data_IF_756075285932
#
_entry.id   IF_756075285932
#
_cell.length_a   1.000
_cell.length_b   1.000
_cell.length_c   1.000
_cell.angle_alpha   90.00
_cell.angle_beta   90.00
_cell.angle_gamma   90.00
#
_symmetry.space_group_name_H-M   'P 1'
#
loop_
_entity.id
_entity.type
_entity.pdbx_description
1 polymer ?
#
# COMPACT_ATOMS: atom_id res chain seq x y z
N UNK A 1 5.62 -27.49 9.78
CA UNK A 1 6.11 -28.07 8.71
C UNK A 1 6.48 -27.46 7.87
N UNK A 2 7.57 -28.50 7.25
CA UNK A 2 8.62 -27.83 6.21
C UNK A 2 7.64 -27.98 4.63
N UNK A 3 8.01 -26.98 3.96
CA UNK A 3 7.16 -26.89 2.42
C UNK A 3 7.52 -28.14 1.40
N UNK A 4 6.02 -28.65 1.43
CA UNK A 4 6.01 -29.75 0.24
C UNK A 4 6.49 -29.12 -0.71
N UNK A 5 7.65 -30.56 -1.68
CA UNK A 5 8.13 -30.10 -2.87
C UNK A 5 6.52 -30.01 -4.12
N UNK A 6 6.88 -28.90 -5.07
CA UNK A 6 5.57 -28.48 -5.75
C UNK A 6 5.81 -29.58 -7.26
N UNK A 7 6.99 -30.29 -7.39
CA UNK A 7 6.39 -31.51 -8.08
C UNK A 7 5.70 -32.96 -7.14
N UNK A 8 5.54 -32.92 -6.26
CA UNK A 8 5.21 -33.60 -5.72
C UNK A 8 3.34 -34.32 -6.13
N UNK A 9 3.11 -35.35 -6.36
CA UNK A 9 2.04 -36.07 -6.79
C UNK A 9 0.91 -35.48 -6.04
N UNK A 10 0.71 -35.63 -4.22
CA UNK A 10 -0.05 -35.15 -3.83
C UNK A 10 -0.25 -33.57 -3.01
N UNK A 11 0.69 -32.88 -3.52
CA UNK A 11 1.17 -31.68 -3.31
C UNK A 11 -0.41 -30.67 -3.60
N UNK A 12 -0.98 -30.76 -4.28
CA UNK A 12 -2.70 -30.54 -4.64
C UNK A 12 -3.31 -30.68 -3.40
N UNK A 13 -3.25 -31.83 -2.85
CA UNK A 13 -4.23 -32.75 -1.93
C UNK A 13 -3.50 -31.82 -0.34
N UNK A 14 -2.48 -31.83 -0.21
CA UNK A 14 -1.45 -31.09 0.98
C UNK A 14 -2.25 -29.89 0.78
N UNK A 15 -2.33 -28.90 -0.10
CA UNK A 15 -2.42 -27.70 -0.10
C UNK A 15 -3.77 -27.30 -0.21
N UNK A 16 -4.74 -28.35 -0.35
CA UNK A 16 -5.98 -27.87 -0.36
C UNK A 16 -6.34 -28.40 1.22
N UNK A 17 -5.96 -29.14 2.04
CA UNK A 17 -5.96 -29.24 3.10
C UNK A 17 -5.16 -28.12 4.18
N UNK A 18 -4.35 -27.73 4.03
CA UNK A 18 -3.70 -26.42 4.59
C UNK A 18 -4.94 -25.50 4.40
N UNK A 19 -5.46 -24.97 3.15
CA UNK A 19 -6.00 -24.04 3.29
C UNK A 19 -7.56 -24.34 4.04
N UNK A 20 -8.10 -25.07 3.90
CA UNK A 20 -9.09 -25.50 4.32
C UNK A 20 -9.22 -25.80 6.18
N UNK A 21 -7.52 -26.18 6.52
CA UNK A 21 -7.65 -25.93 8.43
C UNK A 21 -7.24 -24.71 8.41
N UNK A 22 -6.76 -23.61 7.73
CA UNK A 22 -6.52 -22.08 8.01
C UNK A 22 -7.99 -21.91 7.72
N UNK A 23 -9.31 -21.97 6.95
CA UNK A 23 -10.35 -21.65 7.01
C UNK A 23 -11.11 -21.64 8.34
N UNK A 24 -11.36 -22.73 8.77
CA UNK A 24 -11.43 -23.72 9.83
C UNK A 24 -11.00 -23.41 10.89
N UNK A 25 -9.75 -23.14 11.27
CA UNK A 25 -9.01 -22.15 11.89
C UNK A 25 -9.79 -20.97 12.30
N UNK A 26 -9.66 -20.18 11.56
CA UNK A 26 -10.37 -18.37 11.34
C UNK A 26 -11.59 -18.54 11.73
N UNK A 27 -12.39 -19.68 11.56
CA UNK A 27 -13.76 -19.84 11.58
C UNK A 27 -14.09 -20.36 12.90
N UNK A 28 -13.42 -20.82 13.98
CA UNK A 28 -13.11 -20.84 15.24
C UNK A 28 -12.91 -19.77 16.14
N UNK A 29 -12.22 -19.08 15.83
CA UNK A 29 -11.48 -17.72 16.33
C UNK A 29 -12.77 -16.64 16.51
N UNK A 30 -13.72 -16.57 15.49
CA UNK A 30 -14.58 -15.86 15.03
C UNK A 30 -15.92 -16.59 16.31
N UNK A 31 -16.01 -17.62 16.33
CA UNK A 31 -17.22 -18.24 16.87
C UNK A 31 -16.53 -18.05 18.39
N UNK A 32 -14.96 -17.73 18.77
CA UNK A 32 -14.73 -18.09 20.32
C UNK A 32 -15.32 -16.00 20.68
N UNK A 33 -14.54 -15.23 19.69
CA UNK A 33 -15.53 -13.92 19.92
C UNK A 33 -16.93 -13.71 19.83
N UNK A 34 -17.42 -14.22 18.98
CA UNK A 34 -18.72 -14.43 19.61
C UNK A 34 -19.33 -14.54 20.73
N UNK A 35 -18.97 -15.95 21.18
CA UNK A 35 -19.10 -16.87 22.42
C UNK A 35 -18.78 -15.78 23.74
N UNK A 36 -17.68 -15.32 23.63
CA UNK A 36 -16.94 -14.92 25.04
C UNK A 36 -16.59 -13.29 24.68
N UNK A 37 -16.77 -12.73 23.95
CA UNK A 37 -16.23 -11.53 23.08
C UNK A 37 -17.26 -10.39 24.20
N UNK A 38 -18.40 -10.36 24.59
CA UNK A 38 -18.54 -9.57 26.01
C UNK A 38 -18.07 -9.79 27.24
N UNK A 39 -17.38 -11.26 27.37
CA UNK A 39 -16.24 -10.92 28.80
C UNK A 39 -15.19 -10.44 28.66
N UNK A 40 -14.57 -10.44 27.50
CA UNK A 40 -13.07 -9.71 27.55
C UNK A 40 -13.14 -8.03 26.85
N UNK A 41 -14.65 -7.58 26.93
CA UNK A 41 -13.88 -6.21 26.27
C UNK A 41 -14.70 -5.73 27.30
N UNK A 42 -13.72 -5.39 28.36
CA UNK A 42 -13.70 -4.40 29.89
C UNK A 42 -12.03 -4.01 29.67
N UNK A 43 -11.29 -3.39 28.81
CA UNK A 43 -9.93 -3.46 28.66
C UNK A 43 -9.76 -1.61 28.79
N UNK A 44 -9.68 -1.28 30.34
CA UNK A 44 -9.04 0.10 30.35
C UNK A 44 -7.63 0.26 29.64
N UNK A 45 -7.55 0.21 28.47
CA UNK A 45 -6.17 0.26 28.11
C UNK A 45 -6.05 2.09 27.73
N UNK A 46 -6.82 2.44 27.66
CA UNK A 46 -6.70 4.07 27.72
C UNK A 46 -6.62 4.99 28.36
N UNK A 47 -6.16 4.67 29.92
CA UNK A 47 -5.90 5.41 30.85
C UNK A 47 -4.63 5.89 31.54
N UNK A 48 -3.64 5.78 30.74
CA UNK A 48 -2.04 6.04 30.63
C UNK A 48 -1.13 7.42 30.63
N UNK A 49 -2.21 7.74 29.00
CA UNK A 49 -1.51 9.14 28.98
C UNK A 49 -1.61 10.30 29.32
N UNK A 50 -0.71 10.17 30.23
CA UNK A 50 -0.35 12.05 31.20
C UNK A 50 0.57 12.86 30.54
N UNK A 51 -0.33 13.49 29.83
CA UNK A 51 0.68 15.08 29.09
C UNK A 51 0.63 15.47 30.24
N UNK A 52 1.96 15.68 30.31
CA UNK A 52 2.71 16.34 31.07
C UNK A 52 3.05 17.81 30.61
N UNK A 53 2.27 18.77 31.10
CA UNK A 53 2.89 20.06 30.80
C UNK A 53 3.50 20.42 31.51
N UNK A 54 5.06 21.15 31.06
CA UNK A 54 5.48 21.98 31.29
C UNK A 54 6.47 23.05 30.13
N UNK A 55 6.52 23.93 30.15
CA UNK A 55 6.71 25.38 29.44
C UNK A 55 8.36 25.53 29.35
N UNK A 56 8.90 25.67 28.41
CA UNK A 56 10.29 27.00 28.29
C UNK A 56 11.63 26.77 27.50
N UNK A 57 11.31 27.43 26.35
CA UNK A 57 12.42 28.04 25.54
C UNK A 57 14.33 27.29 25.71
N UNK A 58 14.48 27.71 24.07
CA UNK A 58 15.79 28.16 23.64
C UNK A 58 16.74 27.26 23.13
N UNK A 59 17.74 27.02 22.33
CA UNK A 59 18.90 27.13 21.18
C UNK A 59 19.62 26.11 21.27
N UNK A 60 20.24 26.18 20.27
CA UNK A 60 21.14 25.99 18.99
C UNK A 60 21.48 24.03 19.13
N UNK A 61 21.95 24.38 17.83
CA UNK A 61 22.94 23.21 17.37
C UNK A 61 24.10 22.66 18.24
N UNK A 62 24.07 21.11 17.28
CA UNK A 62 25.26 20.93 17.09
C UNK A 62 25.08 19.28 16.59
N UNK A 63 26.08 18.49 15.74
CA UNK A 63 26.00 17.57 15.57
C UNK A 63 26.95 16.56 16.44
N UNK A 64 26.32 15.43 16.60
CA UNK A 64 27.57 14.02 16.55
C UNK A 64 27.17 12.90 16.78
N UNK A 65 27.63 11.91 15.83
CA UNK A 65 27.75 10.67 15.49
C UNK A 65 28.25 9.37 16.79
N UNK A 66 27.62 8.02 16.23
CA UNK A 66 28.02 7.07 17.46
C UNK A 66 27.11 6.78 18.08
N UNK A 67 26.67 5.29 18.21
CA UNK A 67 27.25 4.35 18.35
C UNK A 67 26.71 2.83 17.55
N UNK A 68 27.78 2.12 16.69
CA UNK A 68 27.68 0.65 16.70
C UNK A 68 27.17 -0.01 17.51
N UNK A 69 26.51 -0.90 17.80
CA UNK A 69 26.40 -2.37 18.38
C UNK A 69 26.68 -3.08 17.41
N UNK A 70 28.01 -3.97 17.44
CA UNK A 70 28.09 -4.99 16.83
C UNK A 70 27.56 -6.21 17.88
N UNK A 71 26.69 -7.31 17.22
CA UNK A 71 25.89 -8.47 17.96
C UNK A 71 25.94 -9.28 16.63
N UNK A 72 26.83 -10.15 16.09
CA UNK A 72 26.80 -11.40 15.11
C UNK A 72 25.68 -12.10 15.78
N UNK A 73 24.59 -12.05 15.64
CA UNK A 73 23.23 -13.45 15.40
C UNK A 73 22.94 -13.24 14.30
N UNK A 74 23.12 -14.40 13.71
CA UNK A 74 22.13 -14.84 11.84
C UNK A 74 20.88 -14.59 12.37
N UNK A 75 20.66 -14.01 10.94
CA UNK A 75 18.98 -13.51 10.62
C UNK A 75 18.61 -12.21 11.13
N UNK A 76 19.38 -11.06 11.68
CA UNK A 76 17.95 -9.95 11.66
C UNK A 76 17.77 -9.62 10.75
N UNK A 77 16.02 -9.88 10.56
CA UNK A 77 15.54 -8.97 10.44
C UNK A 77 15.32 -7.38 10.77
N UNK A 78 15.97 -6.40 9.59
CA UNK A 78 15.62 -4.82 10.08
C UNK A 78 14.29 -4.35 9.45
N UNK A 79 13.73 -3.65 10.13
CA UNK A 79 12.23 -2.92 10.44
C UNK A 79 12.60 -1.60 10.25
N UNK A 80 11.90 -1.02 9.12
CA UNK A 80 12.20 0.61 8.88
C UNK A 80 10.88 1.00 8.70
N UNK A 81 10.18 2.40 9.19
CA UNK A 81 9.45 2.86 9.24
C UNK A 81 8.99 3.91 8.72
N UNK A 82 7.87 4.35 8.36
CA UNK A 82 7.28 5.67 7.17
C UNK A 82 5.98 6.00 8.20
N UNK A 83 6.13 7.28 8.70
CA UNK A 83 4.64 7.93 8.99
C UNK A 83 3.91 8.47 7.98
N UNK A 84 2.64 8.31 8.28
CA UNK A 84 1.61 8.78 7.14
C UNK A 84 1.31 10.29 7.17
N UNK A 85 0.43 10.75 6.86
CA UNK A 85 0.13 12.19 7.21
C UNK A 85 -0.76 12.00 8.39
N UNK A 86 -1.92 10.89 8.23
CA UNK A 86 -2.62 10.57 9.42
C UNK A 86 -1.96 10.40 10.88
N UNK A 87 -0.95 10.46 10.41
CA UNK A 87 0.05 10.24 12.24
C UNK A 87 0.08 8.47 12.44
N UNK A 88 -0.77 7.71 11.53
CA UNK A 88 0.00 6.21 11.72
C UNK A 88 1.38 5.74 11.26
N UNK A 89 2.02 4.35 11.56
CA UNK A 89 3.10 4.09 10.72
C UNK A 89 2.86 3.19 9.95
N UNK A 90 3.72 2.36 9.25
CA UNK A 90 3.79 1.59 8.64
C UNK A 90 5.44 0.60 8.75
N UNK A 91 5.51 -0.54 8.91
CA UNK A 91 6.63 -0.95 8.88
C UNK A 91 6.95 -2.31 8.15
N UNK A 92 8.45 -1.76 7.52
CA UNK A 92 8.83 -2.55 6.27
C UNK A 92 10.09 -3.42 6.81
N UNK A 93 9.78 -4.98 6.46
CA UNK A 93 10.89 -5.56 7.33
C UNK A 93 11.36 -6.08 6.15
N UNK A 94 12.82 -6.07 6.06
CA UNK A 94 14.35 -5.95 5.04
C UNK A 94 14.93 -7.09 5.85
N UNK A 95 15.45 -7.97 4.59
CA UNK A 95 16.28 -9.15 5.16
C UNK A 95 17.53 -8.91 3.91
N UNK A 96 18.96 -8.75 4.18
CA UNK A 96 19.65 -8.52 3.14
C UNK A 96 19.24 -7.46 1.80
N UNK A 97 18.98 -6.77 2.37
CA UNK A 97 18.43 -5.73 1.02
C UNK A 97 17.20 -6.24 0.25
N UNK A 98 16.06 -7.54 0.62
CA UNK A 98 15.35 -7.50 0.28
C UNK A 98 13.92 -7.52 0.82
N UNK A 99 13.26 -6.55 0.51
CA UNK A 99 11.84 -6.47 1.54
C UNK A 99 10.67 -7.66 1.06
N UNK A 100 10.69 -7.93 2.66
CA UNK A 100 10.07 -9.78 2.72
C UNK A 100 8.49 -9.22 3.17
N UNK A 101 8.55 -8.21 4.14
CA UNK A 101 7.13 -7.92 4.63
C UNK A 101 6.63 -6.52 4.44
N UNK A 102 5.43 -6.27 4.61
CA UNK A 102 4.63 -5.09 5.11
C UNK A 102 3.63 -4.96 5.91
N UNK A 103 3.90 -4.46 7.46
CA UNK A 103 2.44 -4.40 7.72
C UNK A 103 2.06 -3.13 7.93
N UNK A 104 0.67 -2.45 7.71
CA UNK A 104 0.49 -1.56 8.43
C UNK A 104 -0.82 -1.82 9.41
N UNK A 105 -0.75 -1.60 10.65
CA UNK A 105 -0.95 -2.28 11.80
C UNK A 105 -3.05 -1.46 11.91
N UNK A 106 -2.81 -0.40 11.11
CA UNK A 106 -3.73 0.39 10.86
C UNK A 106 -5.00 0.17 9.91
N UNK A 107 -4.34 -0.86 9.15
CA UNK A 107 -4.82 -1.47 8.40
C UNK A 107 -6.00 -0.80 6.88
N UNK A 108 -4.64 0.40 6.37
CA UNK A 108 -5.50 1.85 4.96
C UNK A 108 -4.47 1.59 4.13
N UNK A 109 -3.52 0.42 4.25
CA UNK A 109 -2.50 0.88 3.30
C UNK A 109 -2.18 -0.32 2.24
N UNK A 110 -2.86 0.42 0.94
CA UNK A 110 -2.50 -1.00 -0.14
C UNK A 110 -1.20 -0.78 -0.88
N UNK A 111 -0.86 -1.78 -0.92
CA UNK A 111 0.87 -1.90 -1.41
C UNK A 111 0.77 -3.34 -2.49
N UNK A 112 2.06 -2.90 -2.85
CA UNK A 112 2.82 -4.22 -3.85
C UNK A 112 4.10 -3.53 -3.61
N UNK A 113 4.94 -5.52 -3.63
CA UNK A 113 6.46 -5.58 -3.63
C UNK A 113 6.88 -5.77 -4.65
N UNK A 114 8.22 -5.36 -5.59
CA UNK A 114 8.37 -5.76 -6.59
C UNK A 114 8.96 -7.50 -6.41
N UNK A 115 9.01 -8.03 -8.02
CA UNK A 115 8.92 -9.72 -7.70
C UNK A 115 10.21 -9.76 -7.34
N UNK A 116 11.45 -8.88 -7.30
CA UNK A 116 12.79 -9.04 -7.14
C UNK A 116 13.03 -8.75 -5.60
N UNK A 117 11.82 -7.76 -5.07
CA UNK A 117 11.94 -7.75 -3.68
C UNK A 117 12.74 -6.65 -3.54
N UNK A 118 13.47 -5.85 -4.55
CA UNK A 118 14.03 -4.88 -4.21
C UNK A 118 13.29 -3.45 -4.01
N UNK A 119 12.16 -3.40 -4.51
CA UNK A 119 11.27 -2.22 -3.77
C UNK A 119 10.13 -2.25 -3.45
N UNK A 120 9.57 -1.63 -2.64
CA UNK A 120 7.78 -1.82 -2.37
C UNK A 120 7.21 -0.25 -3.31
N UNK A 121 5.77 -0.46 -3.48
CA UNK A 121 5.14 0.60 -3.32
C UNK A 121 4.00 0.66 -2.51
N UNK A 122 3.77 2.01 -2.07
CA UNK A 122 2.21 1.88 -1.24
C UNK A 122 1.75 3.46 -0.95
N UNK A 123 0.54 3.39 -0.75
CA UNK A 123 -0.31 4.35 -0.52
C UNK A 123 -0.38 5.26 0.80
N UNK A 124 0.00 6.53 0.47
CA UNK A 124 -0.53 7.21 1.90
C UNK A 124 -1.91 8.22 1.66
N UNK A 125 -2.91 7.58 1.83
CA UNK A 125 -4.12 8.24 0.93
C UNK A 125 -4.69 9.14 1.40
N UNK A 126 -4.58 9.81 2.75
CA UNK A 126 -4.50 10.93 3.54
C UNK A 126 -4.14 12.30 2.72
N UNK A 127 -2.52 11.90 2.61
CA UNK A 127 -1.83 13.11 1.71
C UNK A 127 -2.10 12.67 0.08
N UNK A 128 -2.81 11.49 -0.37
CA UNK A 128 -2.90 11.20 -1.58
C UNK A 128 -1.51 11.08 -2.24
N UNK A 129 -0.44 10.76 -2.15
CA UNK A 129 0.89 10.07 -2.47
C UNK A 129 0.90 8.45 -2.18
N UNK A 130 1.82 8.73 -3.79
CA UNK A 130 2.50 7.02 -3.53
C UNK A 130 3.88 7.33 -3.56
N UNK A 131 4.16 6.52 -2.44
CA UNK A 131 5.78 6.11 -1.74
C UNK A 131 6.45 4.92 -2.43
N UNK A 132 7.14 5.24 -2.83
CA UNK A 132 8.07 4.16 -3.28
C UNK A 132 9.65 4.43 -2.01
N UNK A 133 9.95 3.14 -2.03
CA UNK A 133 10.84 2.45 -0.95
C UNK A 133 11.76 1.43 -1.61
N UNK A 134 12.77 1.52 -1.28
CA UNK A 134 14.04 0.72 -2.67
C UNK A 134 15.15 0.07 -1.60
N UNK A 135 14.67 -0.27 -0.13
CA UNK A 135 15.71 -0.75 1.14
C UNK A 135 16.55 0.29 1.27
N UNK A 136 17.12 1.73 0.83
CA UNK A 136 17.57 3.02 1.60
C UNK A 136 16.74 4.07 1.77
N UNK A 137 15.72 4.68 0.70
CA UNK A 137 15.38 5.69 0.17
C UNK A 137 14.04 5.89 0.50
N UNK A 138 12.67 6.37 1.30
CA UNK A 138 11.64 6.83 0.40
C UNK A 138 11.59 8.01 -0.40
N UNK A 139 10.67 7.51 -1.73
CA UNK A 139 11.03 8.56 -2.66
C UNK A 139 9.26 8.81 -3.12
N UNK A 140 8.62 9.74 -2.90
CA UNK A 140 7.23 10.19 -3.40
C UNK A 140 7.21 9.43 -5.46
N UNK A 141 6.40 9.06 -5.56
CA UNK A 141 6.47 8.78 -7.15
C UNK A 141 5.66 9.28 -8.06
N UNK A 142 4.08 9.59 -6.99
CA UNK A 142 2.95 10.60 -7.44
C UNK A 142 3.10 12.01 -7.93
N UNK A 143 2.88 12.58 -8.71
CA UNK A 143 2.98 14.00 -9.09
C UNK A 143 2.22 14.93 -7.91
N UNK A 144 2.50 15.58 -7.72
CA UNK A 144 2.06 16.61 -6.34
C UNK A 144 0.99 17.38 -7.53
N UNK A 145 0.94 17.71 -8.35
CA UNK A 145 0.08 18.40 -9.63
C UNK A 145 -0.33 17.60 -10.38
N UNK A 146 -1.58 18.76 -11.14
CA UNK A 146 -2.63 18.24 -12.41
C UNK A 146 -2.23 19.35 -13.17
N UNK A 147 -1.77 19.45 -14.11
CA UNK A 147 -1.86 20.58 -15.94
C UNK A 147 -3.24 19.75 -16.64
N UNK A 148 -4.03 20.67 -16.28
CA UNK A 148 -5.01 20.25 -17.12
C UNK A 148 -5.04 20.93 -18.94
N UNK A 149 -4.73 20.37 -19.57
CA UNK A 149 -4.74 21.08 -21.14
C UNK A 149 -5.71 21.80 -21.65
N UNK A 150 -6.74 20.96 -21.27
CA UNK A 150 -8.15 22.28 -21.33
C UNK A 150 -8.39 23.57 -21.24
N UNK A 151 -7.80 23.46 -19.81
CA UNK A 151 -7.75 25.06 -19.13
C UNK A 151 -6.70 25.59 -19.34
N UNK A 152 -5.76 25.06 -19.25
CA UNK A 152 -4.01 25.62 -18.89
C UNK A 152 -3.68 26.30 -17.82
N UNK A 153 -4.41 25.41 -17.15
CA UNK A 153 -4.15 25.32 -15.36
C UNK A 153 -3.80 24.46 -14.86
N UNK A 154 -2.81 24.71 -13.90
CA UNK A 154 -2.38 23.53 -12.80
C UNK A 154 -2.68 23.83 -11.64
N UNK A 155 -3.10 22.50 -11.06
CA UNK A 155 -4.07 22.28 -10.08
C UNK A 155 -3.43 21.55 -8.86
N UNK A 156 -2.83 21.72 -7.91
CA UNK A 156 -2.03 21.16 -7.11
C UNK A 156 -2.86 20.09 -5.82
N UNK A 157 -2.47 19.22 -5.88
CA UNK A 157 -2.84 18.17 -4.58
C UNK A 157 -3.82 18.62 -3.48
N UNK A 158 -2.43 19.41 -2.65
CA UNK A 158 -2.37 20.61 -1.83
C UNK A 158 -4.39 21.31 -1.32
N UNK A 159 -4.23 21.34 -2.68
CA UNK A 159 -5.51 22.71 -2.96
C UNK A 159 -7.16 21.67 -3.07
N UNK A 160 -6.54 20.76 -3.85
CA UNK A 160 -7.72 20.04 -3.76
C UNK A 160 -8.27 18.96 -2.46
N UNK A 161 -7.26 18.27 -1.96
CA UNK A 161 -7.26 17.49 -0.84
C UNK A 161 -8.09 18.44 0.40
N UNK A 162 -7.31 19.92 0.31
CA UNK A 162 -7.84 20.95 1.48
C UNK A 162 -9.45 21.24 0.96
N UNK A 163 -9.72 21.52 0.03
CA UNK A 163 -11.19 21.51 -0.40
C UNK A 163 -12.28 20.34 -0.72
N UNK A 164 -11.31 19.11 -0.92
CA UNK A 164 -12.01 17.88 -0.58
C UNK A 164 -11.41 16.25 -0.38
N UNK A 165 -11.40 16.70 1.05
CA UNK A 165 -10.79 15.77 1.91
C UNK A 165 -10.63 14.26 1.24
N UNK A 166 -12.01 13.99 1.02
CA UNK A 166 -12.28 12.30 0.66
C UNK A 166 -11.67 12.18 -1.05
N UNK A 167 -10.83 13.57 -1.59
CA UNK A 167 -10.34 13.13 -3.21
C UNK A 167 -9.73 11.82 -2.97
N UNK A 168 -9.67 11.11 -4.34
CA UNK A 168 -8.51 10.08 -4.59
C UNK A 168 -7.56 10.34 -5.46
N UNK A 169 -6.42 11.06 -4.96
CA UNK A 169 -5.41 11.73 -5.67
C UNK A 169 -4.61 10.96 -6.71
N UNK A 170 -4.19 9.81 -5.40
CA UNK A 170 -3.48 8.50 -5.61
C UNK A 170 -3.62 7.28 -5.07
N UNK A 171 -4.22 6.37 -5.47
CA UNK A 171 -4.35 5.33 -4.37
C UNK A 171 -3.95 3.87 -5.42
N UNK A 172 -4.15 2.88 -4.12
CA UNK A 172 -4.20 1.58 -4.74
C UNK A 172 -2.76 1.28 -5.97
N UNK A 173 -1.48 1.64 -5.32
CA UNK A 173 -0.48 0.89 -6.34
C UNK A 173 -0.54 -0.56 -6.84
N UNK A 174 0.39 -0.62 -8.15
CA UNK A 174 0.78 -1.95 -8.27
C UNK A 174 1.75 -1.89 -9.44
N UNK A 175 2.53 -2.78 -9.03
CA UNK A 175 3.90 -3.20 -10.30
C UNK A 175 4.28 -3.90 -10.93
N UNK A 176 4.24 -3.08 -12.81
CA UNK A 176 4.06 -3.90 -13.48
C UNK A 176 5.13 -4.60 -13.67
N UNK A 177 5.42 -5.53 -14.45
CA UNK A 177 6.86 -6.45 -14.95
C UNK A 177 7.77 -5.20 -15.18
N UNK A 178 7.21 -4.16 -16.10
CA UNK A 178 8.37 -3.54 -16.57
C UNK A 178 8.31 -2.14 -15.90
N UNK A 179 8.34 -2.02 -14.60
CA UNK A 179 8.91 -1.21 -13.58
C UNK A 179 7.84 0.25 -14.07
N UNK A 180 6.33 -0.19 -14.04
CA UNK A 180 5.92 0.58 -14.05
C UNK A 180 4.84 0.60 -13.05
N UNK A 181 3.84 1.59 -12.47
CA UNK A 181 3.33 1.64 -11.51
C UNK A 181 1.75 1.64 -12.12
N UNK A 182 0.89 1.33 -11.64
CA UNK A 182 -0.55 1.46 -11.98
C UNK A 182 -1.43 1.77 -10.99
N UNK A 183 -2.07 2.47 -10.72
CA UNK A 183 -2.35 3.21 -9.89
C UNK A 183 -4.28 3.84 -10.00
N UNK A 184 -5.42 4.44 -9.40
CA UNK A 184 -6.23 4.79 -9.06
C UNK A 184 -6.22 5.83 -8.43
N UNK A 185 -6.98 6.92 -9.74
CA UNK A 185 -7.15 8.09 -9.30
C UNK A 185 -8.41 9.13 -9.98
N UNK A 186 -9.05 9.83 -9.59
CA UNK A 186 -9.98 10.58 -9.59
C UNK A 186 -10.01 11.96 -10.89
N UNK A 187 -8.56 11.78 -11.28
CA UNK A 187 -7.82 12.62 -12.06
C UNK A 187 -8.77 12.78 -12.96
N UNK A 188 -8.77 13.41 -14.27
CA UNK A 188 -8.50 14.92 -14.19
C UNK A 188 -9.82 15.71 -13.39
N UNK A 189 -10.72 15.23 -13.03
CA UNK A 189 -12.16 15.86 -12.17
C UNK A 189 -12.58 16.00 -10.91
N UNK A 190 -12.09 16.99 -10.37
CA UNK A 190 -12.38 17.83 -9.03
C UNK A 190 -13.62 17.78 -8.57
N UNK A 191 -14.87 17.01 -9.04
CA UNK A 191 -16.02 17.05 -8.55
C UNK A 191 -16.18 16.36 -7.36
N UNK A 192 -16.97 16.55 -6.49
CA UNK A 192 -17.14 15.34 -5.16
C UNK A 192 -18.05 14.17 -6.01
N UNK A 193 -17.73 12.85 -5.55
CA UNK A 193 -17.92 11.91 -5.93
C UNK A 193 -17.45 11.53 -7.27
N UNK A 194 -16.30 12.06 -8.15
CA UNK A 194 -16.04 11.44 -9.62
C UNK A 194 -16.10 10.10 -9.54
N UNK A 195 -16.33 9.61 -11.04
CA UNK A 195 -15.67 8.03 -11.39
C UNK A 195 -14.04 8.26 -11.00
N UNK A 196 -13.52 6.76 -10.93
CA UNK A 196 -12.46 6.59 -10.68
C UNK A 196 -11.41 6.13 -11.89
N UNK A 197 -10.40 6.65 -11.90
CA UNK A 197 -9.86 6.15 -13.64
C UNK A 197 -8.32 5.22 -13.11
N UNK A 198 -8.34 4.89 -13.87
CA UNK A 198 -7.04 4.14 -14.12
C UNK A 198 -5.59 4.67 -14.73
N UNK A 199 -4.72 4.95 -13.93
CA UNK A 199 -3.44 5.64 -14.29
C UNK A 199 -2.59 5.05 -14.76
N UNK A 200 -1.07 4.93 -15.13
CA UNK A 200 -0.11 4.05 -15.05
C UNK A 200 1.09 5.51 -14.97
N UNK A 201 2.14 4.96 -13.97
CA UNK A 201 3.27 5.72 -14.13
C UNK A 201 4.56 5.14 -14.41
N UNK A 202 5.48 5.61 -15.22
CA UNK A 202 6.72 5.28 -15.41
C UNK A 202 7.68 5.67 -14.16
N UNK A 203 8.40 4.48 -13.60
CA UNK A 203 9.35 4.92 -12.55
C UNK A 203 10.80 5.59 -13.09
N UNK A 204 10.92 5.39 -14.56
CA UNK A 204 12.47 5.93 -14.89
C UNK A 204 11.87 7.89 -14.91
N UNK A 205 10.96 7.81 -15.54
CA UNK A 205 10.51 9.00 -16.68
C UNK A 205 9.87 9.91 -15.27
N UNK A 206 9.10 9.53 -14.76
CA UNK A 206 8.02 9.77 -13.47
C UNK A 206 7.11 9.92 -14.21
N UNK A 207 6.36 10.01 -15.46
CA UNK A 207 5.90 10.81 -16.40
C UNK A 207 4.47 9.57 -15.68
N UNK A 208 3.53 10.29 -15.83
CA UNK A 208 1.80 9.27 -15.75
C UNK A 208 0.94 9.68 -16.52
N UNK A 209 0.09 8.62 -17.00
CA UNK A 209 -0.67 9.08 -17.71
C UNK A 209 -2.30 8.31 -17.65
N UNK A 210 -3.56 8.73 -17.75
CA UNK A 210 -4.60 7.74 -17.49
C UNK A 210 -4.64 6.93 -18.96
N UNK A 211 -5.07 5.66 -18.64
CA UNK A 211 -5.36 4.56 -19.52
C UNK A 211 -6.95 4.01 -19.65
N UNK A 212 -7.99 4.48 -18.17
CA UNK A 212 -8.73 3.93 -18.77
C UNK A 212 -10.07 4.74 -17.49
N UNK A 213 -11.16 4.30 -18.28
CA UNK A 213 -12.22 4.84 -16.78
C UNK A 213 -12.80 3.54 -16.12
N UNK A 214 -12.70 4.03 -14.55
CA UNK A 214 -13.32 2.36 -14.35
C UNK A 214 -14.92 2.51 -13.98
N UNK A 215 -15.73 3.80 -14.62
CA UNK A 215 -17.27 3.59 -13.73
C UNK A 215 -17.68 3.28 -12.50
N UNK A 216 -16.65 2.95 -11.33
CA UNK A 216 -16.92 3.06 -10.36
C UNK A 216 -16.56 4.45 -9.44
N UNK A 217 -16.98 4.26 -8.32
CA UNK A 217 -16.86 5.08 -6.93
C UNK A 217 -15.69 4.86 -5.93
N UNK A 218 -15.87 3.38 -5.63
CA UNK A 218 -14.92 3.23 -4.75
C UNK A 218 -13.89 1.94 -5.28
N UNK A 219 -12.85 2.85 -4.80
CA UNK A 219 -11.29 1.88 -5.14
C UNK A 219 -11.24 0.58 -4.28
N UNK A 220 -11.75 0.34 -3.17
CA UNK A 220 -12.50 -0.93 -2.83
C UNK A 220 -12.24 -1.75 -3.58
N UNK A 221 -13.47 -1.51 -4.58
CA UNK A 221 -14.14 -2.50 -5.63
C UNK A 221 -12.98 -3.29 -6.71
N UNK A 222 -12.04 -2.37 -6.54
CA UNK A 222 -10.97 -3.10 -7.44
C UNK A 222 -9.99 -4.18 -7.03
N UNK A 223 -9.95 -5.18 -7.73
CA UNK A 223 -8.65 -6.08 -7.01
C UNK A 223 -7.69 -6.41 -8.51
N UNK A 224 -6.52 -6.48 -7.81
CA UNK A 224 -5.60 -7.09 -9.34
C UNK A 224 -5.30 -8.03 -9.22
N UNK A 225 -5.11 -8.75 -10.22
CA UNK A 225 -4.55 -9.71 -10.17
C UNK A 225 -3.44 -10.65 -10.96
N UNK A 226 -2.65 -10.77 -10.79
CA UNK A 226 -1.33 -11.55 -11.34
C UNK A 226 -1.29 -12.22 -12.63
N UNK A 227 -1.19 -11.61 -13.67
CA UNK A 227 -1.36 -12.82 -15.08
C UNK A 227 -0.16 -12.23 -16.00
N UNK A 228 0.17 -13.91 -16.47
CA UNK A 228 1.71 -13.59 -17.32
C UNK A 228 1.96 -13.01 -18.30
N UNK A 229 0.75 -11.92 -19.16
CA UNK A 229 1.13 -11.19 -20.12
C UNK A 229 0.26 -10.21 -19.57
N UNK A 230 0.84 -9.60 -18.90
CA UNK A 230 0.14 -8.72 -18.19
C UNK A 230 -0.64 -8.52 -16.84
N UNK A 231 -1.68 -7.87 -16.83
CA UNK A 231 -3.03 -7.85 -15.17
C UNK A 231 -3.90 -8.13 -15.30
N UNK A 232 -4.64 -8.70 -14.61
CA UNK A 232 -5.93 -8.92 -14.63
C UNK A 232 -6.46 -7.70 -13.78
N UNK A 233 -7.97 -6.74 -13.95
CA UNK A 233 -8.29 -6.28 -12.91
C UNK A 233 -9.67 -6.29 -12.96
N UNK A 234 -10.12 -6.91 -12.06
CA UNK A 234 -11.81 -7.17 -11.63
C UNK A 234 -12.18 -5.93 -11.11
N UNK A 235 -13.28 -5.47 -11.26
CA UNK A 235 -14.24 -4.63 -10.91
C UNK A 235 -15.67 -5.20 -10.99
N UNK A 236 -15.91 -5.35 -9.19
CA UNK A 236 -16.97 -5.64 -9.11
C UNK A 236 -16.67 -7.19 -9.54
N UNK A 237 -18.00 -7.43 -10.65
CA UNK A 237 -18.21 -8.98 -11.47
C UNK A 237 -17.59 -8.90 -12.85
N UNK A 238 -16.60 -7.65 -12.94
CA UNK A 238 -16.21 -8.04 -14.45
C UNK A 238 -14.93 -8.15 -14.44
N UNK A 239 -14.11 -8.91 -15.25
CA UNK A 239 -12.76 -8.85 -15.06
C UNK A 239 -12.22 -8.31 -16.66
N UNK A 240 -11.15 -7.64 -16.36
CA UNK A 240 -10.23 -6.90 -17.69
C UNK A 240 -8.66 -7.12 -17.98
N UNK A 241 -8.02 -6.80 -18.88
CA UNK A 241 -6.93 -7.35 -18.93
C UNK A 241 -6.73 -6.26 -19.28
N UNK A 242 -4.92 -6.03 -18.65
CA UNK A 242 -4.11 -4.57 -19.20
C UNK A 242 -3.08 -5.84 -19.74
N UNK A 243 -2.61 -6.16 -21.01
CA UNK A 243 -1.76 -6.64 -21.68
C UNK A 243 -0.44 -6.11 -21.47
N UNK A 244 0.78 -6.56 -21.30
CA UNK A 244 2.44 -6.13 -21.15
C UNK A 244 2.29 -5.01 -22.36
N UNK A 245 2.97 -3.82 -22.12
CA UNK A 245 3.43 -2.42 -22.81
C UNK A 245 1.68 -1.80 -23.58
N UNK A 246 0.72 -2.37 -23.38
CA UNK A 246 -0.82 -2.11 -23.47
C UNK A 246 -0.97 -0.36 -22.69
N UNK A 247 -1.84 0.14 -23.07
CA UNK A 247 -2.55 1.44 -22.43
C UNK A 247 -3.76 1.88 -22.30
N UNK A 248 -4.80 -0.09 -22.79
CA UNK A 248 -5.87 -0.21 -22.98
C UNK A 248 -6.55 -1.52 -22.21
N UNK A 249 -7.44 -1.45 -21.56
CA UNK A 249 -8.35 -2.37 -20.82
C UNK A 249 -9.12 -3.44 -21.55
N UNK A 250 -8.60 -4.59 -21.81
CA UNK A 250 -9.44 -5.48 -22.97
C UNK A 250 -10.50 -6.20 -21.96
N UNK A 251 -12.28 -6.14 -21.90
CA UNK A 251 -12.82 -7.23 -21.75
C UNK A 251 -12.46 -8.42 -21.19
#
# INVERSE_FOLDING_TARGET
MGKPSIFSRDYEKIMRRRRINMILFILLIISIIYFFGDKFFNINFLKGIKFGNQNEKKSSSLVKKDLKNDYKTENSVNIIKYKKEDGSFIQIYVDKDKIVDIKDPSGNTNFDISDDKTFVVFDDIKSGKIIMFDTVNFTEISKDYYRSPKLGKIFYRKDILKSNPNYIWAAKPYILSDKKVIFISQLPYFKKNSQLYLWILDLKTKNSKRISSLSIKDVNSVEYIPYSEGLKIKIENNIYVLKKGSYRLIK
#
